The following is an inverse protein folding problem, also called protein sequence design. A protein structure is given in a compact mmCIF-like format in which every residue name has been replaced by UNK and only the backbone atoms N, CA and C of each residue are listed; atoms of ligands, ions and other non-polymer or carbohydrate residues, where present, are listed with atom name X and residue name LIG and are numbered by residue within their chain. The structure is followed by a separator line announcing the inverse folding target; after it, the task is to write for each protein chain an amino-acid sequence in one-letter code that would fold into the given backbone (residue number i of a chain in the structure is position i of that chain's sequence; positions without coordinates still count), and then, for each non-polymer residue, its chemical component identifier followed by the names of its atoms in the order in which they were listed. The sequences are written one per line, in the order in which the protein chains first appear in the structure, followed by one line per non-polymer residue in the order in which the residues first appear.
data_IF_148458282139
#
_entry.id   IF_148458282139
#
_cell.length_a   1.000
_cell.length_b   1.000
_cell.length_c   1.000
_cell.angle_alpha   90.00
_cell.angle_beta   90.00
_cell.angle_gamma   90.00
#
_symmetry.space_group_name_H-M   'P 1'
#
loop_
_entity.id
_entity.type
_entity.pdbx_description
1 polymer ?
#
# COMPACT_ATOMS: atom_id res chain seq x y z
N UNK A 1 -5.77 39.77 13.11
CA UNK A 1 -5.34 37.93 13.05
C UNK A 1 -4.35 37.89 11.91
N UNK A 2 -3.26 37.88 12.65
CA UNK A 2 -2.30 37.65 11.33
C UNK A 2 -1.97 36.58 10.95
N UNK A 3 -2.66 36.20 9.58
CA UNK A 3 -2.53 35.50 8.45
C UNK A 3 -0.82 35.28 8.31
N UNK A 4 0.29 34.27 9.05
CA UNK A 4 1.14 33.97 9.02
C UNK A 4 1.32 33.43 7.34
N UNK A 5 1.58 34.64 6.29
CA UNK A 5 2.28 34.23 4.86
C UNK A 5 3.08 32.72 5.27
N UNK A 6 2.42 31.70 5.00
CA UNK A 6 3.93 30.63 4.50
C UNK A 6 4.14 31.08 3.28
N UNK A 7 6.12 31.32 3.40
CA UNK A 7 6.87 31.88 2.92
C UNK A 7 6.10 30.48 1.09
N UNK A 8 6.76 31.11 -0.36
CA UNK A 8 6.43 29.84 -1.05
C UNK A 8 7.80 28.74 -1.02
N UNK A 9 8.12 29.21 -0.57
CA UNK A 9 9.48 28.04 0.02
C UNK A 9 9.30 27.19 1.23
N UNK A 10 8.47 27.21 1.87
CA UNK A 10 7.89 26.30 2.86
C UNK A 10 6.48 25.33 2.16
N UNK A 11 5.59 26.34 1.28
CA UNK A 11 4.56 25.38 0.80
C UNK A 11 5.68 24.25 -0.36
N UNK A 12 6.50 24.57 -0.85
CA UNK A 12 7.35 24.00 -2.00
C UNK A 12 8.08 22.45 -1.27
N UNK A 13 8.41 22.99 0.12
CA UNK A 13 8.85 21.69 1.05
C UNK A 13 7.64 20.80 1.50
N UNK A 14 6.63 21.81 1.83
CA UNK A 14 5.46 20.65 2.58
C UNK A 14 5.12 20.03 0.90
N UNK A 15 4.89 20.37 -0.39
CA UNK A 15 4.18 19.33 -1.34
C UNK A 15 5.40 18.36 -1.52
N UNK A 16 6.60 19.00 -1.56
CA UNK A 16 7.51 17.71 -1.98
C UNK A 16 7.64 16.71 -0.85
N UNK A 17 7.23 16.91 0.33
CA UNK A 17 7.94 15.85 1.41
C UNK A 17 6.33 15.39 1.37
N UNK A 18 5.41 16.11 1.39
CA UNK A 18 3.68 15.19 1.05
C UNK A 18 4.16 13.80 -0.02
N UNK A 19 4.06 15.02 -1.53
CA UNK A 19 3.98 14.04 -2.32
C UNK A 19 4.84 12.94 -2.41
N UNK A 20 6.03 13.22 -1.94
CA UNK A 20 6.96 11.56 -1.66
C UNK A 20 6.49 10.79 -0.41
N UNK A 21 5.90 10.84 0.56
CA UNK A 21 5.01 10.28 1.60
C UNK A 21 4.10 9.38 0.87
N UNK A 22 3.36 9.96 -0.15
CA UNK A 22 1.95 9.13 -0.46
C UNK A 22 2.79 8.69 -1.89
N UNK A 23 3.62 8.75 -2.23
CA UNK A 23 4.44 7.65 -3.83
C UNK A 23 4.81 6.48 -2.85
N UNK A 24 5.37 7.18 -1.62
CA UNK A 24 6.44 5.31 -1.05
C UNK A 24 4.91 4.81 -0.44
N UNK A 25 4.55 5.31 0.29
CA UNK A 25 2.92 4.59 1.01
C UNK A 25 2.20 3.68 -0.10
N UNK A 26 1.87 4.26 -1.27
CA UNK A 26 1.03 3.99 -2.41
C UNK A 26 1.78 2.51 -3.13
N UNK A 27 3.20 2.80 -3.15
CA UNK A 27 3.95 1.92 -4.10
C UNK A 27 4.43 0.78 -3.12
N UNK A 28 4.36 1.03 -1.31
CA UNK A 28 4.10 0.11 -0.37
C UNK A 28 3.25 -1.01 -0.53
N UNK A 29 1.83 0.03 -0.69
CA UNK A 29 0.52 -1.21 -0.46
C UNK A 29 0.48 -2.07 -2.05
N UNK A 30 0.67 -1.22 -2.97
CA UNK A 30 0.54 -1.94 -4.30
C UNK A 30 1.33 -2.90 -4.18
N UNK A 31 2.90 -2.86 -3.83
CA UNK A 31 3.86 -3.97 -4.35
C UNK A 31 3.32 -4.90 -2.90
N UNK A 32 2.94 -4.94 -1.87
CA UNK A 32 2.46 -6.15 -0.97
C UNK A 32 1.26 -6.53 -1.65
N UNK A 33 -0.02 -6.32 -2.19
CA UNK A 33 -0.52 -6.84 -2.78
C UNK A 33 -0.39 -7.35 -4.47
N UNK A 34 0.55 -7.24 -4.82
CA UNK A 34 1.31 -7.97 -5.84
C UNK A 34 1.52 -9.37 -5.38
N UNK A 35 2.95 -9.09 -4.14
CA UNK A 35 3.40 -9.94 -3.48
C UNK A 35 2.43 -11.14 -3.44
N UNK A 36 1.33 -10.49 -2.90
CA UNK A 36 0.48 -11.72 -1.88
C UNK A 36 -0.82 -12.40 -2.99
N UNK A 37 -1.07 -11.37 -4.51
CA UNK A 37 -1.33 -12.77 -5.40
C UNK A 37 -0.58 -13.58 -6.14
N UNK A 38 0.78 -12.66 -6.64
CA UNK A 38 1.81 -14.32 -7.09
C UNK A 38 1.99 -15.05 -5.80
N UNK A 39 2.21 -15.16 -4.62
CA UNK A 39 2.24 -16.15 -3.38
C UNK A 39 0.77 -16.75 -3.44
N UNK A 40 -0.30 -16.43 -3.56
CA UNK A 40 -1.44 -17.40 -3.49
C UNK A 40 -1.70 -18.03 -4.77
N UNK A 41 -1.29 -17.53 -5.88
CA UNK A 41 -0.88 -17.91 -7.62
C UNK A 41 -0.22 -19.44 -7.34
N UNK A 42 0.77 -19.18 -6.52
CA UNK A 42 2.02 -19.99 -6.15
C UNK A 42 1.68 -21.08 -5.12
N UNK A 43 -0.29 -21.40 -5.01
CA UNK A 43 -0.41 -22.06 -4.26
C UNK A 43 -0.26 -22.20 -2.49
N UNK A 44 0.31 -20.88 -1.79
CA UNK A 44 1.18 -20.70 -0.65
C UNK A 44 -0.33 -20.61 0.37
N UNK A 45 -0.08 -21.16 1.13
CA UNK A 45 -0.94 -21.09 2.43
C UNK A 45 -1.23 -19.20 3.04
N UNK A 46 -2.75 -18.84 2.55
CA UNK A 46 -2.97 -18.15 3.45
C UNK A 46 -2.11 -17.32 4.19
N UNK A 47 -1.89 -17.82 5.68
CA UNK A 47 -1.05 -17.67 6.58
C UNK A 47 0.17 -17.38 6.51
N UNK A 48 1.43 -17.69 5.23
CA UNK A 48 2.35 -17.17 4.86
C UNK A 48 2.35 -16.35 4.28
N UNK A 49 1.62 -16.20 3.34
CA UNK A 49 1.27 -15.07 1.89
C UNK A 49 1.01 -13.46 3.19
N UNK A 50 0.46 -13.64 4.63
CA UNK A 50 0.28 -12.34 5.24
C UNK A 50 1.79 -11.69 5.96
N UNK A 51 2.27 -13.22 6.19
CA UNK A 51 3.36 -13.09 6.80
C UNK A 51 4.49 -12.31 6.05
N UNK A 52 4.65 -12.67 4.82
CA UNK A 52 5.55 -12.52 3.56
C UNK A 52 5.15 -10.82 2.91
N UNK A 53 3.86 -10.93 2.81
CA UNK A 53 3.36 -9.36 2.16
C UNK A 53 3.44 -8.41 3.47
N UNK A 54 3.30 -8.71 4.72
CA UNK A 54 3.14 -7.88 5.92
C UNK A 54 1.17 -7.13 5.88
N UNK A 55 0.48 -7.89 4.98
CA UNK A 55 -1.22 -7.49 4.91
C UNK A 55 -1.50 -8.76 5.92
N UNK A 56 -2.78 -7.95 6.71
CA UNK A 56 -3.01 -9.24 7.62
C UNK A 56 -3.70 -10.09 6.80
N UNK A 57 -4.39 -11.00 7.58
CA UNK A 57 -4.87 -12.70 7.20
C UNK A 57 -6.15 -12.20 6.29
N UNK A 58 -7.23 -11.47 7.29
CA UNK A 58 -8.01 -11.18 6.49
C UNK A 58 -8.28 -10.37 5.01
N UNK A 59 -7.75 -9.58 5.06
CA UNK A 59 -7.09 -8.88 3.48
C UNK A 59 -6.54 -9.99 2.42
N UNK A 60 -6.09 -10.86 3.07
CA UNK A 60 -5.34 -12.09 2.02
C UNK A 60 -6.45 -13.04 1.75
N UNK A 61 -7.23 -13.33 2.80
CA UNK A 61 -7.89 -14.28 2.49
C UNK A 61 -9.68 -13.99 1.71
N UNK A 62 -9.65 -12.44 1.58
CA UNK A 62 -10.51 -11.33 0.79
C UNK A 62 -10.23 -11.55 -0.97
N UNK A 63 -8.38 -11.46 -0.40
CA UNK A 63 -7.55 -11.44 -1.93
C UNK A 63 -7.62 -12.89 -2.69
N UNK A 64 -7.91 -13.69 -1.68
CA UNK A 64 -7.88 -15.28 -2.40
C UNK A 64 -8.67 -15.19 -2.66
N UNK A 65 -10.25 -15.17 -2.48
CA UNK A 65 -11.36 -15.08 -2.19
C UNK A 65 -11.98 -14.52 -3.50
N UNK A 66 -11.73 -13.32 -4.07
CA UNK A 66 -11.71 -12.77 -5.34
C UNK A 66 -10.83 -12.98 -6.67
N UNK A 67 -9.54 -13.72 -6.25
CA UNK A 67 -8.89 -14.52 -7.26
C UNK A 67 -9.74 -16.39 -7.58
N UNK A 68 -10.31 -16.95 -7.14
CA UNK A 68 -10.83 -17.55 -6.99
C UNK A 68 -12.48 -17.45 -7.55
N UNK A 69 -13.04 -16.55 -7.66
CA UNK A 69 -13.98 -16.18 -8.09
C UNK A 69 -13.91 -15.97 -9.20
N UNK A 70 -12.97 -15.41 -10.08
CA UNK A 70 -12.69 -14.81 -11.39
C UNK A 70 -12.03 -15.75 -12.60
N UNK A 71 -12.12 -16.93 -12.08
CA UNK A 71 -11.73 -18.37 -12.70
C UNK A 71 -12.80 -19.13 -13.03
#
# INVERSE_FOLDING_TARGET
MCLEEISEEEQRRIWHRDGFTEGEQKGRQEQAVEAAKTMLSDHLSPEKVALYSGLPLEQVLELQKKFTVEV
#
